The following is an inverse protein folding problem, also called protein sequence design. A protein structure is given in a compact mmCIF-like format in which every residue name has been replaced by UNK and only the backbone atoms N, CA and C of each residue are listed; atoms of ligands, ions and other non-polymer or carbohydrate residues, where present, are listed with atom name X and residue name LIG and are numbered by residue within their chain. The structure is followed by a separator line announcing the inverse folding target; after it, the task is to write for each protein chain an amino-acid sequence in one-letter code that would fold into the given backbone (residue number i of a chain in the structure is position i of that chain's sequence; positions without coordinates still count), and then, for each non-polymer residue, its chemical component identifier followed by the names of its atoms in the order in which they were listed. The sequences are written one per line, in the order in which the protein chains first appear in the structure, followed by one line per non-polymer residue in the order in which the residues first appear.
data_IF_860439182106
#
_entry.id   IF_860439182106
#
_cell.length_a   1.000
_cell.length_b   1.000
_cell.length_c   1.000
_cell.angle_alpha   90.00
_cell.angle_beta   90.00
_cell.angle_gamma   90.00
#
_symmetry.space_group_name_H-M   'P 1'
#
loop_
_entity.id
_entity.type
_entity.pdbx_description
1 polymer ?
#
# COMPACT_ATOMS: atom_id res chain seq x y z
N UNK A 1 8.71 3.59 -3.37
CA UNK A 1 8.81 3.09 -1.91
C UNK A 1 9.75 3.65 -1.06
N UNK A 2 10.71 3.58 -1.47
CA UNK A 2 12.28 4.06 -0.36
C UNK A 2 11.69 5.36 1.17
N UNK A 3 10.98 6.42 0.35
CA UNK A 3 10.92 7.54 0.88
C UNK A 3 9.85 7.38 2.33
N UNK A 4 8.40 5.95 1.95
CA UNK A 4 7.65 6.19 2.82
C UNK A 4 8.28 4.83 4.41
N UNK A 5 9.04 4.26 3.39
CA UNK A 5 9.85 3.17 4.37
C UNK A 5 10.49 3.42 5.46
N UNK A 6 11.51 4.74 4.76
CA UNK A 6 12.86 5.67 5.97
C UNK A 6 11.77 6.63 6.67
N UNK A 7 10.26 6.89 6.46
CA UNK A 7 9.65 8.35 7.16
C UNK A 7 8.81 7.58 8.16
N UNK A 8 8.51 5.90 8.20
CA UNK A 8 8.01 5.19 9.01
C UNK A 8 8.95 4.27 9.82
N UNK A 9 10.10 4.03 9.59
CA UNK A 9 11.45 3.27 9.94
C UNK A 9 10.55 1.59 9.92
N UNK A 10 9.93 1.38 8.53
CA UNK A 10 10.01 0.37 8.76
C UNK A 10 9.99 -0.81 7.98
N UNK A 11 10.15 -2.18 8.00
CA UNK A 11 10.34 -3.03 6.84
C UNK A 11 8.91 -3.34 5.68
N UNK A 12 9.16 -3.61 4.44
CA UNK A 12 7.69 -3.93 3.49
C UNK A 12 7.23 -4.66 4.11
N UNK A 13 7.79 -5.92 4.65
CA UNK A 13 7.02 -6.93 5.33
C UNK A 13 6.57 -6.57 6.62
N UNK A 14 6.61 -5.19 7.24
CA UNK A 14 5.84 -5.17 7.97
C UNK A 14 4.54 -4.20 7.78
N UNK A 15 4.29 -4.07 6.49
CA UNK A 15 3.32 -3.09 6.25
C UNK A 15 1.83 -4.03 5.73
N UNK A 16 1.10 -3.73 5.48
CA UNK A 16 -0.13 -4.16 5.12
C UNK A 16 0.20 -4.76 3.68
N UNK A 17 -0.02 -6.43 4.02
CA UNK A 17 0.11 -6.86 2.55
C UNK A 17 -0.87 -6.56 1.86
N UNK A 18 -0.62 -6.54 0.17
CA UNK A 18 -1.62 -7.10 -0.97
C UNK A 18 -1.36 -7.71 -1.89
N UNK A 19 -1.97 -8.64 -2.26
CA UNK A 19 -1.83 -9.67 -3.65
C UNK A 19 -1.72 -9.01 -4.78
N UNK A 20 -1.23 -9.43 -5.73
CA UNK A 20 -1.38 -9.07 -7.11
C UNK A 20 -2.80 -9.52 -7.46
N UNK A 21 -3.16 -10.05 -7.33
CA UNK A 21 -4.45 -11.27 -7.64
C UNK A 21 -5.31 -10.15 -7.20
N UNK A 22 -5.72 -9.14 -6.23
CA UNK A 22 -6.56 -8.65 -5.91
C UNK A 22 -7.37 -8.04 -6.68
N UNK A 23 -8.54 -8.16 -6.74
CA UNK A 23 -9.49 -7.17 -7.74
C UNK A 23 -9.19 -5.80 -7.52
N UNK A 24 -9.24 -5.11 -6.85
CA UNK A 24 -9.14 -4.02 -6.50
C UNK A 24 -7.57 -3.48 -7.11
N UNK A 25 -6.67 -3.97 -7.24
CA UNK A 25 -5.04 -3.53 -7.73
C UNK A 25 -5.22 -4.14 -9.74
N UNK A 26 -5.67 -5.34 -9.87
CA UNK A 26 -5.50 -5.86 -11.16
C UNK A 26 -5.58 -4.93 -12.47
N UNK A 27 -6.61 -3.84 -12.20
CA UNK A 27 -7.00 -2.73 -13.01
C UNK A 27 -5.71 -1.81 -13.14
N UNK A 28 -5.23 -1.52 -12.37
CA UNK A 28 -4.11 -0.62 -12.10
C UNK A 28 -2.61 -1.41 -12.76
N UNK A 29 -2.62 -2.41 -13.10
CA UNK A 29 -1.35 -2.71 -13.40
C UNK A 29 -0.05 -2.99 -12.86
N UNK A 30 -0.42 -3.27 -11.28
CA UNK A 30 0.71 -3.26 -10.42
C UNK A 30 1.67 -4.45 -10.62
N UNK A 31 3.57 -4.14 -9.92
CA UNK A 31 3.91 -5.23 -9.79
C UNK A 31 4.27 -5.49 -8.42
N UNK A 32 4.80 -7.10 -8.19
CA UNK A 32 5.02 -6.98 -6.82
C UNK A 32 6.48 -6.56 -6.97
N UNK A 33 6.45 -5.63 -5.36
CA UNK A 33 7.54 -4.78 -4.76
C UNK A 33 6.85 -3.28 -4.93
N UNK A 34 5.71 -3.02 -5.81
CA UNK A 34 5.48 -1.84 -5.58
C UNK A 34 4.48 -1.60 -4.23
N UNK A 35 4.37 -0.33 -3.84
CA UNK A 35 3.55 0.02 -2.65
C UNK A 35 2.42 1.27 -3.38
N UNK A 36 1.40 0.75 -2.75
CA UNK A 36 0.05 1.67 -3.31
C UNK A 36 -0.04 2.26 -2.14
N UNK A 37 -0.98 3.35 -2.52
CA UNK A 37 -0.91 4.52 -1.42
C UNK A 37 -2.73 4.51 -1.83
N UNK A 38 -3.58 4.48 -0.57
CA UNK A 38 -5.07 4.15 -0.23
C UNK A 38 -5.24 5.84 0.17
N UNK A 39 -5.73 6.60 -0.21
CA UNK A 39 -6.52 7.71 0.64
C UNK A 39 -7.76 7.34 0.82
N UNK A 40 -8.27 7.27 1.75
CA UNK A 40 -9.83 7.19 2.04
C UNK A 40 -10.20 8.46 2.75
N UNK A 41 -11.50 8.50 2.27
CA UNK A 41 -12.32 10.07 3.38
C UNK A 41 -12.59 9.62 4.65
N UNK A 42 -12.37 9.86 5.76
CA UNK A 42 -12.26 9.58 7.16
C UNK A 42 -13.19 10.35 8.05
N UNK A 43 -14.78 10.01 8.68
CA UNK A 43 -15.65 11.13 9.21
C UNK A 43 -14.67 11.74 10.16
N UNK A 44 -13.74 11.07 11.07
CA UNK A 44 -13.24 11.98 11.73
C UNK A 44 -11.98 12.43 11.77
N UNK A 45 -11.00 11.94 10.49
CA UNK A 45 -10.09 12.65 10.75
C UNK A 45 -10.07 13.57 9.11
N UNK A 46 -10.80 13.46 8.02
CA UNK A 46 -11.32 14.65 7.28
C UNK A 46 -10.73 13.29 5.48
N UNK A 47 -9.26 12.77 5.89
CA UNK A 47 -8.59 12.41 4.62
C UNK A 47 -7.38 11.46 5.38
N UNK A 48 -7.69 9.78 5.01
CA UNK A 48 -6.70 9.21 5.85
C UNK A 48 -5.73 8.26 4.86
N UNK A 49 -4.65 8.18 4.96
CA UNK A 49 -3.38 7.95 4.47
C UNK A 49 -2.94 6.59 4.71
N UNK A 50 -3.22 5.12 4.19
CA UNK A 50 -3.06 4.04 4.45
C UNK A 50 -2.21 2.65 3.18
N UNK A 51 -0.86 2.78 3.40
CA UNK A 51 0.35 2.17 2.78
C UNK A 51 0.27 0.47 2.85
N UNK A 52 -0.10 0.00 1.87
CA UNK A 52 -0.13 -1.60 1.27
C UNK A 52 1.59 -2.14 0.31
N UNK A 53 1.89 -3.05 0.50
CA UNK A 53 2.99 -3.31 0.23
C UNK A 53 2.26 -4.84 -0.98
N UNK A 54 2.83 -4.61 -2.36
CA UNK A 54 2.29 -6.05 -3.32
C UNK A 54 3.20 -6.76 -2.99
N UNK A 55 2.83 -8.14 -3.17
CA UNK A 55 3.68 -9.11 -3.07
C UNK A 55 3.16 -10.05 -4.07
N UNK A 56 3.96 -11.20 -4.25
CA UNK A 56 3.83 -12.19 -5.09
C UNK A 56 2.87 -13.51 -4.36
N UNK A 57 1.92 -14.29 -4.95
CA UNK A 57 1.85 -15.63 -4.33
C UNK A 57 3.05 -16.97 -4.46
#
# INVERSE_FOLDING_TARGET
AQAVLDKYNCTPTELPLIYVTDPAIVGLGVRPGDMIRILRKSPTAGESIYYRYVVDV
#
